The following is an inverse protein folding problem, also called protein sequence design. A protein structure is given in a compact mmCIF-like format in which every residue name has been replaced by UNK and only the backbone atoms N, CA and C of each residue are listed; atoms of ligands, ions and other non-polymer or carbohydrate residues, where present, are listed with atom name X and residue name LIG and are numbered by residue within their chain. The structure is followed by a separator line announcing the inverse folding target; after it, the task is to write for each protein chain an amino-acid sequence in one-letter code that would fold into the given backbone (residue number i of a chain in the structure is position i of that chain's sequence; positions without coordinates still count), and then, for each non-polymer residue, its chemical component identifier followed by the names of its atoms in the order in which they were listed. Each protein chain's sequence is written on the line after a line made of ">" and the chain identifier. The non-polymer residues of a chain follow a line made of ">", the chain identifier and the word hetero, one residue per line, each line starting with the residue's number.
data_IF_463356087142
#
_entry.id   IF_463356087142
#
_cell.length_a   1.000
_cell.length_b   1.000
_cell.length_c   1.000
_cell.angle_alpha   90.00
_cell.angle_beta   90.00
_cell.angle_gamma   90.00
#
_symmetry.space_group_name_H-M   'P 1'
#
loop_
_entity.id
_entity.type
_entity.pdbx_description
1 polymer ?
#
# COMPACT_ATOMS: atom_id res chain seq x y z
N UNK A 1 2.03 -22.73 8.79
CA UNK A 1 2.55 -21.39 9.41
C UNK A 1 4.46 -21.41 9.34
N UNK A 2 4.56 -21.29 8.19
CA UNK A 2 6.21 -21.23 8.22
C UNK A 2 6.62 -20.19 8.22
N UNK A 3 7.44 -19.31 9.16
CA UNK A 3 8.35 -17.57 9.15
C UNK A 3 9.25 -17.86 7.94
N UNK A 4 9.17 -17.63 7.13
CA UNK A 4 10.20 -16.76 6.50
C UNK A 4 11.31 -15.83 7.12
N UNK A 5 12.31 -16.47 7.63
CA UNK A 5 12.94 -15.35 8.49
C UNK A 5 14.15 -15.63 7.36
N UNK A 6 13.68 -15.78 5.89
CA UNK A 6 15.26 -15.41 5.29
C UNK A 6 15.91 -13.97 5.64
N UNK A 7 16.91 -14.02 6.41
CA UNK A 7 17.68 -13.09 6.71
C UNK A 7 18.86 -12.69 5.60
N UNK A 8 18.21 -12.27 4.02
CA UNK A 8 18.56 -11.97 3.05
C UNK A 8 18.89 -10.58 2.54
N UNK A 9 19.87 -10.20 2.98
CA UNK A 9 19.69 -8.82 2.26
C UNK A 9 19.81 -8.56 0.90
N UNK A 10 19.03 -8.02 0.49
CA UNK A 10 18.53 -7.99 -0.14
C UNK A 10 19.01 -6.20 -1.33
N UNK A 11 19.80 -5.97 -2.38
CA UNK A 11 20.06 -4.60 -2.74
C UNK A 11 19.37 -3.93 -3.19
N UNK A 12 19.43 -2.71 -3.36
CA UNK A 12 18.52 -1.53 -4.51
C UNK A 12 19.50 -0.80 -4.95
N UNK A 13 19.79 -1.33 -6.08
CA UNK A 13 20.85 -0.10 -6.80
C UNK A 13 20.18 0.83 -7.98
N UNK A 14 20.77 2.41 -7.53
CA UNK A 14 19.98 3.53 -8.35
C UNK A 14 20.77 3.81 -8.83
N UNK A 15 20.31 4.75 -10.12
CA UNK A 15 21.36 5.68 -11.03
C UNK A 15 20.42 6.68 -10.54
N UNK A 16 20.99 7.88 -10.53
CA UNK A 16 20.57 8.99 -10.41
C UNK A 16 21.51 10.21 -10.51
N UNK A 17 20.67 11.58 -11.21
CA UNK A 17 21.65 12.63 -11.67
C UNK A 17 22.27 13.51 -10.05
N UNK A 18 23.82 14.02 -10.53
CA UNK A 18 24.40 14.99 -9.69
C UNK A 18 23.56 15.68 -8.90
N UNK A 19 22.85 16.66 -8.96
CA UNK A 19 21.80 17.49 -8.96
C UNK A 19 20.23 16.66 -7.98
N UNK A 20 19.96 15.38 -8.06
CA UNK A 20 19.21 14.77 -7.27
C UNK A 20 20.11 14.03 -6.14
N UNK A 21 21.54 13.69 -6.32
CA UNK A 21 22.48 12.76 -5.04
C UNK A 21 22.59 14.35 -4.94
N UNK A 22 22.76 15.48 -4.30
CA UNK A 22 23.89 16.60 -3.59
C UNK A 22 22.30 17.31 -2.81
N UNK A 23 21.33 16.82 -3.49
CA UNK A 23 20.01 17.02 -3.07
C UNK A 23 20.28 15.90 -1.51
N UNK A 24 20.12 14.91 -1.82
CA UNK A 24 19.07 13.23 -0.92
C UNK A 24 20.78 13.74 0.25
N UNK A 25 22.26 13.92 -0.28
CA UNK A 25 23.02 13.94 0.80
C UNK A 25 22.70 15.40 1.54
N UNK A 26 22.31 16.11 1.17
CA UNK A 26 22.02 17.22 2.04
C UNK A 26 20.93 16.64 3.06
N UNK A 27 19.87 16.37 2.68
CA UNK A 27 18.90 15.91 3.64
C UNK A 27 18.82 14.80 4.70
N UNK A 28 19.74 14.31 3.82
CA UNK A 28 20.55 13.01 4.84
C UNK A 28 21.30 13.93 5.97
N UNK A 29 21.94 14.32 5.76
CA UNK A 29 22.83 15.23 6.43
C UNK A 29 22.29 16.36 7.65
N UNK A 30 20.94 17.19 7.33
CA UNK A 30 19.89 17.51 8.13
C UNK A 30 19.48 16.58 9.00
N UNK A 31 19.15 15.78 8.86
CA UNK A 31 18.15 14.72 9.33
C UNK A 31 19.30 13.72 10.33
N UNK A 32 20.46 13.47 10.13
CA UNK A 32 21.50 12.93 11.00
C UNK A 32 21.71 11.54 10.53
N UNK A 33 21.18 11.24 9.04
CA UNK A 33 21.39 10.45 9.09
C UNK A 33 22.67 9.61 7.66
N UNK A 34 22.65 8.49 7.09
CA UNK A 34 23.21 8.10 5.95
C UNK A 34 22.20 8.55 5.05
N UNK A 35 22.95 8.62 3.37
CA UNK A 35 22.38 8.59 2.19
C UNK A 35 21.21 7.52 2.23
N UNK A 36 22.01 6.33 2.25
CA UNK A 36 21.22 5.00 1.97
C UNK A 36 20.37 4.95 2.75
N UNK A 37 20.27 5.14 4.35
CA UNK A 37 19.07 5.47 5.36
C UNK A 37 18.67 6.66 4.96
N UNK A 38 18.44 7.32 4.93
CA UNK A 38 17.54 8.29 3.63
C UNK A 38 16.47 8.15 2.83
N UNK A 39 17.40 7.08 1.99
CA UNK A 39 16.86 6.87 0.72
C UNK A 39 15.58 5.57 1.05
N UNK A 40 16.28 4.53 1.90
CA UNK A 40 15.27 3.47 1.97
C UNK A 40 14.15 4.08 3.16
N UNK A 41 14.02 4.94 4.19
CA UNK A 41 13.32 5.32 5.16
C UNK A 41 11.92 6.01 4.16
N UNK A 42 12.78 6.90 3.32
CA UNK A 42 11.62 7.56 2.28
C UNK A 42 11.22 6.38 1.51
N UNK A 43 11.65 6.05 0.75
CA UNK A 43 10.92 5.32 -0.21
C UNK A 43 10.09 4.11 0.52
N UNK A 44 10.20 3.47 1.68
CA UNK A 44 9.60 2.28 2.64
C UNK A 44 8.51 2.89 2.39
N UNK A 45 8.21 4.28 3.45
CA UNK A 45 7.06 5.09 3.85
C UNK A 45 6.53 5.39 2.89
N UNK A 46 6.60 5.99 1.59
CA UNK A 46 6.20 6.56 0.10
C UNK A 46 5.57 4.54 -0.37
N UNK A 47 6.18 3.65 -0.42
CA UNK A 47 5.48 2.40 -0.85
C UNK A 47 4.54 1.74 0.27
N UNK A 48 4.31 2.33 1.27
CA UNK A 48 3.35 1.87 2.67
C UNK A 48 2.73 2.65 2.24
N UNK A 49 2.23 3.84 1.54
CA UNK A 49 1.29 4.76 1.70
C UNK A 49 0.51 4.41 0.57
N UNK A 50 1.68 4.10 -0.70
CA UNK A 50 1.02 3.48 -2.05
C UNK A 50 0.15 2.51 -1.72
N UNK A 51 0.54 1.31 -1.06
CA UNK A 51 -0.14 0.33 -0.86
C UNK A 51 -1.49 -0.39 -0.06
N UNK A 52 -1.20 1.02 1.17
CA UNK A 52 -2.38 1.48 2.33
C UNK A 52 -3.70 2.02 1.10
N UNK A 53 -3.12 2.80 0.34
CA UNK A 53 -4.27 3.72 -0.40
C UNK A 53 -4.80 2.51 -1.24
N UNK A 54 -4.32 1.63 -1.89
CA UNK A 54 -4.90 0.49 -2.95
C UNK A 54 -5.73 -0.63 -1.80
N UNK A 55 -4.92 -1.16 -0.80
CA UNK A 55 -5.68 -2.32 0.11
C UNK A 55 -6.93 -1.41 0.93
N UNK A 56 -7.09 -0.79 0.77
CA UNK A 56 -7.78 0.12 2.08
C UNK A 56 -9.04 0.94 1.72
N UNK A 57 -10.01 0.23 1.87
CA UNK A 57 -11.32 1.32 1.06
C UNK A 57 -11.85 2.19 2.55
N UNK A 58 -11.58 3.02 2.45
CA UNK A 58 -12.28 4.26 3.51
C UNK A 58 -13.77 4.36 3.62
N UNK A 59 -14.50 3.74 4.36
CA UNK A 59 -15.79 4.37 4.33
C UNK A 59 -15.85 5.38 4.68
N UNK A 60 -17.31 6.35 4.27
CA UNK A 60 -17.78 7.67 5.19
C UNK A 60 -18.77 6.86 6.08
N UNK A 61 -19.18 7.46 7.34
CA UNK A 61 -19.66 6.80 8.48
C UNK A 61 -21.39 6.44 7.84
N UNK A 62 -22.16 6.73 7.06
CA UNK A 62 -23.22 6.89 6.50
C UNK A 62 -22.98 5.65 5.12
N UNK A 63 -21.45 5.40 4.56
CA UNK A 63 -21.76 4.54 3.85
C UNK A 63 -21.10 3.18 4.52
N UNK A 64 -20.69 2.89 5.52
CA UNK A 64 -20.28 1.88 6.54
C UNK A 64 -21.41 1.12 7.26
N UNK A 65 -22.48 2.01 7.39
CA UNK A 65 -23.60 2.01 8.11
C UNK A 65 -24.25 1.29 6.71
N UNK A 66 -24.64 1.64 5.89
CA UNK A 66 -24.92 1.22 4.71
C UNK A 66 -24.72 -0.08 4.43
N UNK A 67 -23.30 -0.36 4.19
CA UNK A 67 -22.66 -1.40 4.41
C UNK A 67 -22.86 -2.36 5.01
N UNK A 68 -22.49 -2.19 6.34
CA UNK A 68 -22.86 -2.92 7.46
C UNK A 68 -24.48 -3.65 7.38
N UNK A 69 -25.41 -2.72 7.15
CA UNK A 69 -26.65 -3.11 7.54
C UNK A 69 -27.11 -4.24 6.07
N UNK A 70 -26.39 -4.21 5.05
CA UNK A 70 -26.51 -4.85 4.11
C UNK A 70 -25.28 -6.46 4.50
N UNK A 71 -24.52 -6.48 4.95
CA UNK A 71 -24.24 -7.21 5.27
C UNK A 71 -24.81 -8.30 6.61
N UNK A 72 -25.63 -7.70 7.47
CA UNK A 72 -26.33 -8.30 8.51
C UNK A 72 -27.61 -9.00 7.45
N UNK A 73 -28.20 -7.55 6.83
CA UNK A 73 -29.38 -8.28 6.05
C UNK A 73 -29.07 -8.71 4.45
N UNK A 74 -28.57 -9.40 4.29
CA UNK A 74 -28.27 -9.92 2.97
C UNK A 74 -29.29 -9.87 2.14
N UNK A 75 -29.74 -8.97 1.43
CA UNK A 75 -30.66 -8.84 -0.20
C UNK A 75 -30.89 -9.84 -0.82
N UNK A 76 -32.00 -10.79 -1.36
CA UNK A 76 -31.83 -11.75 -1.82
C UNK A 76 -31.26 -11.21 -3.65
N UNK A 77 -30.93 -12.00 -4.30
CA UNK A 77 -29.65 -12.06 -5.46
C UNK A 77 -31.38 -11.55 -6.13
N UNK A 78 -30.77 -10.56 -7.63
CA UNK A 78 -31.73 -10.55 -8.36
C UNK A 78 -32.08 -11.43 -9.56
N UNK A 79 -33.37 -11.52 -10.16
CA UNK A 79 -33.33 -12.41 -11.24
C UNK A 79 -31.76 -12.74 -12.14
N UNK A 80 -31.88 -11.26 -12.49
CA UNK A 80 -30.52 -10.72 -13.40
C UNK A 80 -28.91 -11.38 -12.84
N UNK A 81 -28.68 -11.06 -11.54
CA UNK A 81 -27.73 -11.56 -10.52
C UNK A 81 -28.03 -13.13 -11.43
N UNK A 82 -29.10 -13.97 -11.07
CA UNK A 82 -29.05 -15.39 -10.76
C UNK A 82 -28.58 -15.75 -12.57
N UNK A 83 -29.37 -14.76 -13.35
CA UNK A 83 -29.38 -15.33 -15.14
C UNK A 83 -28.23 -15.25 -14.87
N UNK A 84 -26.75 -14.71 -14.64
CA UNK A 84 -25.64 -14.25 -14.69
C UNK A 84 -24.98 -15.38 -14.70
N UNK A 85 -25.11 -16.09 -13.14
CA UNK A 85 -24.18 -16.91 -12.35
C UNK A 85 -24.58 -18.22 -12.88
N UNK A 86 -25.68 -18.25 -14.07
CA UNK A 86 -25.87 -19.68 -14.55
C UNK A 86 -24.98 -19.63 -15.92
N UNK A 87 -24.50 -18.60 -16.44
CA UNK A 87 -23.92 -18.49 -17.96
C UNK A 87 -22.52 -19.19 -17.83
N UNK A 88 -22.39 -20.28 -18.27
CA UNK A 88 -21.61 -20.83 -18.81
C UNK A 88 -20.15 -19.78 -20.15
#
# INVERSE_FOLDING_TARGET
>A
MSAITSNESSRINLRTSADAKAMIERAAALMGTTVSGFMLQNAYEAARRVVSDYDTLMLTQRDFEAFASSVEKPPKPKAALRKLMTRR
#
